data_IF_871850664612
#
_entry.id   IF_871850664612
#
_cell.length_a   1.000
_cell.length_b   1.000
_cell.length_c   1.000
_cell.angle_alpha   90.00
_cell.angle_beta   90.00
_cell.angle_gamma   90.00
#
_symmetry.space_group_name_H-M   'P 1'
#
loop_
_entity.id
_entity.type
_entity.pdbx_description
1 polymer ?
#
# COMPACT_ATOMS: atom_id res chain seq x y z
N UNK A 1 37.82 -7.18 -20.40
CA UNK A 1 36.69 -6.90 -19.28
C UNK A 1 36.40 -5.24 -20.08
N UNK A 2 36.90 -4.88 -21.06
CA UNK A 2 36.27 -3.60 -21.79
C UNK A 2 35.01 -3.39 -22.52
N UNK A 3 34.72 -5.10 -22.84
CA UNK A 3 33.50 -5.11 -23.78
C UNK A 3 32.03 -5.34 -22.65
N UNK A 4 32.49 -5.46 -21.53
CA UNK A 4 31.32 -5.19 -20.38
C UNK A 4 30.79 -4.23 -20.15
N UNK A 5 31.89 -3.13 -19.89
CA UNK A 5 31.78 -1.67 -19.40
C UNK A 5 30.91 -0.92 -20.81
N UNK A 6 31.19 -1.41 -21.86
CA UNK A 6 30.74 -0.76 -22.96
C UNK A 6 29.36 -0.91 -23.49
N UNK A 7 28.90 -2.02 -23.34
CA UNK A 7 27.62 -2.61 -23.12
C UNK A 7 26.53 -1.77 -22.31
N UNK A 8 27.34 -1.63 -21.06
CA UNK A 8 26.59 -1.32 -20.33
C UNK A 8 26.45 0.59 -20.06
N UNK A 9 27.31 1.02 -20.58
CA UNK A 9 27.25 2.41 -21.16
C UNK A 9 26.49 2.53 -22.09
N UNK A 10 26.23 1.59 -23.41
CA UNK A 10 25.11 1.97 -24.64
C UNK A 10 23.69 1.85 -23.74
N UNK A 11 23.58 0.46 -23.28
CA UNK A 11 22.19 0.23 -22.91
C UNK A 11 21.88 1.47 -21.96
N UNK A 12 23.06 1.92 -21.09
CA UNK A 12 21.97 2.35 -19.83
C UNK A 12 22.26 4.24 -20.76
N UNK A 13 22.85 4.74 -21.69
CA UNK A 13 22.52 5.87 -22.81
C UNK A 13 21.22 5.83 -23.64
N UNK A 14 21.53 4.22 -24.07
CA UNK A 14 19.78 3.86 -24.97
C UNK A 14 18.86 4.24 -24.24
N UNK A 15 18.67 3.81 -22.75
CA UNK A 15 17.57 3.63 -22.18
C UNK A 15 17.21 4.90 -21.59
N UNK A 16 18.49 6.18 -21.15
CA UNK A 16 17.98 7.78 -20.77
C UNK A 16 17.50 8.50 -22.18
N UNK A 17 18.21 8.48 -23.09
CA UNK A 17 17.79 8.85 -24.08
C UNK A 17 16.51 8.61 -24.81
N UNK A 18 15.72 7.41 -24.49
CA UNK A 18 14.95 7.42 -25.12
C UNK A 18 13.36 8.07 -24.80
N UNK A 19 12.72 8.71 -25.76
CA UNK A 19 11.73 9.35 -25.44
C UNK A 19 10.71 9.50 -24.36
N UNK A 20 10.39 8.02 -24.28
CA UNK A 20 9.04 7.52 -23.70
C UNK A 20 9.92 7.14 -22.33
N UNK A 21 11.57 7.22 -22.22
CA UNK A 21 11.87 6.69 -20.95
C UNK A 21 11.73 8.32 -20.43
N UNK A 22 11.89 9.47 -20.84
CA UNK A 22 12.19 10.81 -20.57
C UNK A 22 10.77 11.19 -19.87
N UNK A 23 9.99 10.90 -21.10
CA UNK A 23 8.32 11.38 -20.57
C UNK A 23 7.21 10.86 -19.36
N UNK A 24 8.21 9.03 -19.24
CA UNK A 24 7.66 8.26 -18.13
C UNK A 24 8.21 9.18 -16.90
N UNK A 25 9.51 9.70 -16.63
CA UNK A 25 10.71 9.89 -16.03
C UNK A 25 9.05 10.77 -14.88
N UNK A 26 9.20 11.97 -15.94
CA UNK A 26 8.68 13.70 -15.17
C UNK A 26 6.94 12.99 -14.91
N UNK A 27 6.62 12.40 -16.05
CA UNK A 27 5.05 12.74 -16.10
C UNK A 27 4.67 11.43 -15.29
N UNK A 28 4.84 10.34 -14.74
CA UNK A 28 4.30 9.53 -13.83
C UNK A 28 4.44 10.24 -12.34
N UNK A 29 5.02 10.96 -11.88
CA UNK A 29 5.05 11.48 -10.83
C UNK A 29 4.32 12.46 -10.55
N UNK A 30 3.80 13.27 -11.36
CA UNK A 30 2.85 14.45 -12.42
C UNK A 30 1.51 13.63 -11.86
N UNK A 31 1.12 12.59 -12.79
CA UNK A 31 0.50 12.07 -12.65
C UNK A 31 -0.29 11.58 -11.29
N UNK A 32 0.70 10.93 -10.52
CA UNK A 32 -0.06 10.20 -9.32
C UNK A 32 -0.12 11.56 -8.06
N UNK A 33 0.74 12.28 -8.21
CA UNK A 33 0.54 13.34 -7.29
C UNK A 33 -1.23 13.75 -7.50
N UNK A 34 -1.29 14.34 -8.99
CA UNK A 34 -2.74 14.79 -9.75
C UNK A 34 -3.52 14.06 -9.20
N UNK A 35 -3.82 12.74 -9.46
CA UNK A 35 -4.51 11.35 -8.63
C UNK A 35 -4.90 11.20 -7.55
N UNK A 36 -3.25 11.71 -6.29
CA UNK A 36 -3.95 12.01 -5.04
C UNK A 36 -4.60 13.51 -5.05
N UNK A 37 -4.32 13.74 -5.29
CA UNK A 37 -5.10 15.87 -5.04
C UNK A 37 -6.49 15.51 -6.11
N UNK A 38 -6.82 14.55 -6.39
CA UNK A 38 -8.23 14.13 -7.17
C UNK A 38 -8.75 13.71 -6.11
N UNK A 39 -8.57 12.52 -5.45
CA UNK A 39 -9.09 11.23 -4.85
C UNK A 39 -9.21 12.47 -3.65
N UNK A 40 -8.48 13.12 -3.25
CA UNK A 40 -8.59 13.69 -2.00
C UNK A 40 -9.73 14.82 -2.47
N UNK A 41 -9.57 15.55 -3.34
CA UNK A 41 -10.53 16.58 -3.63
C UNK A 41 -12.29 15.68 -3.83
N UNK A 42 -12.28 14.71 -4.66
CA UNK A 42 -13.35 13.81 -4.76
C UNK A 42 -13.78 13.37 -3.31
N UNK A 43 -12.95 13.20 -2.71
CA UNK A 43 -13.59 12.65 -0.72
C UNK A 43 -13.89 13.60 -0.16
N UNK A 44 -13.35 14.62 -0.36
CA UNK A 44 -14.49 15.34 0.34
C UNK A 44 -15.76 16.48 -0.58
N UNK A 45 -15.65 16.31 -1.63
CA UNK A 45 -17.30 16.61 -2.54
C UNK A 45 -18.19 15.35 -2.14
N UNK A 46 -17.14 13.89 -1.47
CA UNK A 46 -18.58 13.10 -1.47
C UNK A 46 -18.80 13.09 0.50
N UNK A 47 -18.02 13.98 1.23
CA UNK A 47 -18.49 14.18 2.18
C UNK A 47 -19.39 15.47 2.49
N UNK A 48 -19.41 16.10 1.43
CA UNK A 48 -20.68 17.64 1.29
C UNK A 48 -22.22 17.52 1.03
N UNK A 49 -22.39 16.02 1.12
CA UNK A 49 -23.52 15.66 1.06
C UNK A 49 -24.41 15.14 2.53
N UNK A 50 -24.89 16.44 3.09
CA UNK A 50 -25.51 16.36 4.20
C UNK A 50 -26.47 15.81 4.37
N UNK A 51 -26.73 14.09 4.69
CA UNK A 51 -27.16 13.22 4.98
C UNK A 51 -28.44 13.66 5.89
N UNK A 52 -29.89 13.75 5.23
CA UNK A 52 -31.03 13.94 5.52
C UNK A 52 -31.48 12.35 6.54
N UNK A 53 -31.65 12.66 7.85
CA UNK A 53 -32.24 11.53 8.61
C UNK A 53 -33.46 11.99 9.08
N UNK A 54 -34.48 11.42 8.62
CA UNK A 54 -36.06 11.55 9.55
C UNK A 54 -36.10 10.53 10.76
N UNK A 55 -36.70 12.09 11.94
CA UNK A 55 -36.48 10.77 13.28
C UNK A 55 -37.81 10.73 13.00
N UNK A 56 -38.16 9.71 13.88
CA UNK A 56 -39.47 9.60 14.09
C UNK A 56 -39.56 8.69 15.64
N UNK A 57 -39.81 9.55 16.46
CA UNK A 57 -39.66 9.30 18.03
C UNK A 57 -40.85 9.13 18.67
N UNK A 58 -41.53 8.02 19.09
CA UNK A 58 -43.34 8.05 19.73
C UNK A 58 -42.91 8.13 21.38
N UNK A 59 -41.67 8.52 22.08
CA UNK A 59 -41.16 8.46 23.51
C UNK A 59 -41.25 9.90 23.45
N UNK A 60 -40.42 10.55 22.46
CA UNK A 60 -40.48 12.36 22.86
C UNK A 60 -39.43 12.63 23.65
N UNK A 61 -38.18 11.73 24.04
CA UNK A 61 -37.09 11.92 24.71
C UNK A 61 -35.88 12.28 24.07
N UNK A 62 -35.67 11.47 22.68
CA UNK A 62 -34.63 12.21 21.65
C UNK A 62 -34.20 12.80 20.65
N UNK A 63 -35.68 13.46 20.19
CA UNK A 63 -35.59 14.59 19.36
C UNK A 63 -34.94 15.63 19.74
N UNK A 64 -34.40 16.12 20.67
CA UNK A 64 -33.45 17.05 21.31
C UNK A 64 -31.94 16.80 21.31
N UNK A 65 -31.61 15.57 21.28
CA UNK A 65 -30.10 14.53 21.61
C UNK A 65 -29.61 14.45 20.05
N UNK A 66 -30.33 14.47 19.13
CA UNK A 66 -30.08 14.34 17.97
C UNK A 66 -30.27 15.88 16.93
N UNK A 67 -28.42 16.37 17.52
CA UNK A 67 -28.40 17.73 16.72
C UNK A 67 -27.79 17.34 15.00
N UNK A 68 -27.80 18.30 14.03
CA UNK A 68 -27.37 18.67 13.35
C UNK A 68 -25.77 18.83 13.35
N UNK A 69 -25.51 17.97 12.13
CA UNK A 69 -23.62 18.05 11.89
C UNK A 69 -23.44 18.26 10.75
N UNK A 70 -21.96 18.81 10.30
CA UNK A 70 -21.40 19.48 9.05
C UNK A 70 -21.80 17.74 8.41
N UNK A 71 -21.91 16.75 8.95
CA UNK A 71 -22.34 15.26 7.68
C UNK A 71 -23.95 14.83 7.78
N UNK A 72 -24.65 15.26 9.08
CA UNK A 72 -26.07 14.13 9.13
C UNK A 72 -27.27 15.56 9.26
N UNK A 73 -28.27 15.95 8.84
CA UNK A 73 -29.04 16.80 8.90
C UNK A 73 -30.38 15.93 9.45
N UNK A 74 -30.55 16.36 10.67
CA UNK A 74 -32.25 15.24 11.54
C UNK A 74 -33.33 16.02 11.37
N UNK A 75 -34.31 15.58 10.67
CA UNK A 75 -35.56 16.30 10.53
C UNK A 75 -36.30 14.97 11.78
N UNK A 76 -37.28 16.15 12.54
CA UNK A 76 -38.41 15.81 13.22
C UNK A 76 -39.43 15.25 12.40
N UNK A 77 -39.47 14.19 12.34
CA UNK A 77 -41.50 13.86 12.02
C UNK A 77 -42.15 13.38 12.90
N UNK A 78 -42.23 12.98 13.85
CA UNK A 78 -42.63 12.64 15.66
C UNK A 78 -43.94 13.19 15.31
N UNK A 79 -44.59 14.28 14.75
CA UNK A 79 -45.57 14.33 15.06
C UNK A 79 -46.78 14.25 13.72
N UNK A 80 -46.66 13.46 12.75
CA UNK A 80 -47.31 12.33 12.11
C UNK A 80 -47.35 11.02 12.37
N UNK A 81 -48.39 10.46 11.41
CA UNK A 81 -48.12 8.98 11.36
C UNK A 81 -46.80 7.99 11.73
N UNK A 82 -46.74 6.68 11.79
CA UNK A 82 -45.47 6.04 10.92
C UNK A 82 -45.66 6.03 9.26
N UNK A 83 -46.92 5.68 9.15
CA UNK A 83 -47.19 5.49 7.53
C UNK A 83 -46.78 6.73 7.03
N UNK A 84 -47.64 8.12 7.16
CA UNK A 84 -47.21 9.31 6.73
C UNK A 84 -45.37 9.67 6.95
N UNK A 85 -44.58 9.00 7.52
CA UNK A 85 -43.79 9.61 7.80
C UNK A 85 -42.23 8.64 6.90
N UNK A 86 -43.01 7.42 6.58
CA UNK A 86 -42.43 6.62 5.85
C UNK A 86 -42.64 7.05 4.50
N UNK A 87 -43.64 7.53 4.07
CA UNK A 87 -44.60 8.63 2.88
C UNK A 87 -43.64 9.44 2.55
N UNK A 88 -43.24 10.36 3.64
CA UNK A 88 -42.58 11.34 3.69
C UNK A 88 -41.01 11.57 3.33
N UNK A 89 -40.64 10.20 3.88
CA UNK A 89 -39.32 9.95 3.70
C UNK A 89 -38.82 9.60 1.64
N UNK A 90 -39.84 8.83 1.05
CA UNK A 90 -39.91 8.50 -0.05
C UNK A 90 -40.12 9.77 -0.88
N UNK A 91 -41.20 10.22 -0.54
CA UNK A 91 -41.69 11.51 -1.45
C UNK A 91 -40.59 12.93 -1.16
N UNK A 92 -39.77 13.04 -0.09
CA UNK A 92 -38.74 13.82 -0.19
C UNK A 92 -37.43 13.68 -0.55
N UNK A 93 -37.38 12.16 -1.31
CA UNK A 93 -36.00 11.78 -1.45
C UNK A 93 -35.38 11.81 0.25
N UNK A 94 -35.61 11.58 1.30
CA UNK A 94 -34.63 11.14 2.63
C UNK A 94 -33.90 10.49 2.48
N UNK A 95 -32.52 10.16 2.84
CA UNK A 95 -31.86 9.33 3.13
C UNK A 95 -32.35 7.62 3.79
N UNK A 96 -32.77 8.31 4.99
CA UNK A 96 -33.68 7.02 5.84
C UNK A 96 -34.70 7.94 7.18
N UNK A 97 -35.13 7.04 7.67
CA UNK A 97 -36.05 7.28 9.05
C UNK A 97 -35.81 5.82 9.95
N UNK A 98 -35.17 6.89 11.48
CA UNK A 98 -35.29 6.30 12.43
C UNK A 98 -36.05 6.28 13.17
N UNK A 99 -36.65 4.94 13.37
CA UNK A 99 -37.66 4.65 14.37
C UNK A 99 -37.31 4.37 15.58
N UNK A 100 -38.03 4.78 16.20
CA UNK A 100 -38.41 5.02 18.16
C UNK A 100 -39.43 4.77 18.59
N UNK A 101 -39.79 3.51 18.88
CA UNK A 101 -40.70 3.00 18.95
C UNK A 101 -41.48 3.12 21.10
N UNK A 102 -42.67 3.41 21.01
CA UNK A 102 -42.62 3.32 22.85
C UNK A 102 -42.64 2.46 23.36
N UNK A 103 -41.65 1.80 24.38
CA UNK A 103 -41.76 0.91 25.37
C UNK A 103 -41.41 0.99 26.32
N UNK A 104 -41.79 0.14 27.31
CA UNK A 104 -42.13 0.20 28.64
C UNK A 104 -40.90 0.31 29.33
N UNK A 105 -39.60 -0.29 28.61
CA UNK A 105 -38.63 -0.24 29.62
C UNK A 105 -37.36 -0.39 28.33
N UNK A 106 -36.06 1.11 29.27
CA UNK A 106 -35.44 0.54 28.45
C UNK A 106 -34.79 -0.16 27.30
N UNK A 107 -34.64 -1.44 28.65
CA UNK A 107 -34.04 -2.64 27.45
C UNK A 107 -34.43 -2.71 26.30
N UNK A 108 -36.06 -2.95 26.41
CA UNK A 108 -37.07 -3.49 25.17
C UNK A 108 -37.02 -2.30 24.38
N UNK A 109 -36.69 -1.14 24.43
CA UNK A 109 -36.42 0.28 23.38
C UNK A 109 -34.79 0.02 22.90
N UNK A 110 -34.05 -0.33 23.41
CA UNK A 110 -32.62 -0.27 22.92
C UNK A 110 -32.95 -1.87 21.56
N UNK A 111 -33.80 -2.78 21.43
CA UNK A 111 -34.13 -3.99 20.93
C UNK A 111 -34.93 -3.43 19.54
N UNK A 112 -36.17 -2.47 19.79
CA UNK A 112 -37.24 -2.40 18.81
C UNK A 112 -36.47 -0.98 17.76
N UNK A 113 -35.86 -0.24 18.49
CA UNK A 113 -34.87 0.47 17.45
C UNK A 113 -35.24 0.42 15.69
N UNK A 114 -35.25 0.66 15.04
CA UNK A 114 -35.24 0.25 13.57
C UNK A 114 -34.92 1.50 12.48
N UNK A 115 -34.23 1.39 11.60
CA UNK A 115 -33.70 1.90 10.47
C UNK A 115 -34.41 1.57 9.11
N UNK A 116 -35.38 2.67 8.72
CA UNK A 116 -36.10 2.13 7.34
C UNK A 116 -35.16 2.92 6.44
N UNK A 117 -34.70 2.52 5.51
CA UNK A 117 -34.10 3.36 4.11
C UNK A 117 -34.19 2.54 2.50
N UNK A 118 -34.21 3.69 1.67
CA UNK A 118 -34.39 2.48 0.40
C UNK A 118 -32.83 1.70 0.48
N UNK A 119 -31.98 2.32 0.60
CA UNK A 119 -30.56 2.20 0.60
C UNK A 119 -29.99 1.86 2.30
N UNK A 120 -29.46 0.56 2.06
CA UNK A 120 -28.22 0.88 3.57
C UNK A 120 -27.50 1.84 4.26
N UNK A 121 -27.78 2.61 5.29
CA UNK A 121 -26.72 3.41 4.97
C UNK A 121 -25.61 3.57 5.67
N UNK A 122 -24.57 4.29 5.82
CA UNK A 122 -23.04 3.99 6.13
C UNK A 122 -23.01 3.38 7.80
N UNK A 123 -22.27 2.65 7.76
CA UNK A 123 -22.09 2.05 9.03
C UNK A 123 -21.43 3.19 10.22
N UNK A 124 -20.46 4.18 9.83
CA UNK A 124 -20.37 5.41 10.65
C UNK A 124 -21.64 6.12 11.01
N UNK A 125 -22.75 6.06 10.28
CA UNK A 125 -23.73 6.73 10.68
C UNK A 125 -24.72 6.33 11.87
N UNK A 126 -24.73 4.40 11.15
CA UNK A 126 -25.53 3.87 12.41
C UNK A 126 -24.49 3.86 13.33
N UNK A 127 -22.94 3.51 13.45
CA UNK A 127 -22.59 3.63 14.94
C UNK A 127 -22.30 5.20 15.66
N UNK A 128 -23.08 6.27 15.28
CA UNK A 128 -23.17 7.34 15.69
C UNK A 128 -24.41 7.33 16.19
N UNK A 129 -25.60 6.96 15.59
CA UNK A 129 -26.71 6.94 16.25
C UNK A 129 -26.83 5.87 17.03
N UNK A 130 -26.30 5.19 16.97
CA UNK A 130 -25.99 3.99 18.60
C UNK A 130 -25.25 4.44 19.67
N UNK A 131 -24.57 5.46 19.38
CA UNK A 131 -23.65 5.88 19.95
C UNK A 131 -24.46 6.93 21.09
N UNK A 132 -25.81 7.93 20.28
CA UNK A 132 -26.05 9.09 20.64
C UNK A 132 -27.33 8.10 21.56
N UNK A 133 -28.34 7.05 20.93
CA UNK A 133 -28.68 6.47 21.95
C UNK A 133 -28.74 5.74 23.09
N UNK A 134 -27.97 5.08 22.66
CA UNK A 134 -26.75 4.18 23.86
C UNK A 134 -26.95 4.88 25.01
N UNK A 135 -26.06 6.31 24.67
CA UNK A 135 -25.30 7.34 26.00
C UNK A 135 -26.62 8.10 26.52
N UNK A 136 -27.95 7.83 25.90
CA UNK A 136 -28.76 8.36 26.58
C UNK A 136 -29.62 7.90 26.99
N UNK A 137 -30.08 6.49 26.52
CA UNK A 137 -30.08 5.78 27.62
C UNK A 137 -29.46 4.72 28.86
N UNK A 138 -28.30 5.30 28.79
CA UNK A 138 -27.52 4.77 30.04
C UNK A 138 -27.85 5.76 30.85
N UNK A 139 -27.55 7.18 30.47
CA UNK A 139 -28.06 8.30 31.22
C UNK A 139 -29.46 8.68 32.07
N UNK A 140 -30.22 7.37 31.33
CA UNK A 140 -31.82 7.31 31.73
C UNK A 140 -31.61 6.23 32.82
N UNK A 141 -30.95 5.42 32.54
CA UNK A 141 -30.62 4.19 33.39
C UNK A 141 -30.01 4.68 34.82
N UNK A 142 -29.47 5.48 34.47
CA UNK A 142 -28.72 6.00 35.80
C UNK A 142 -29.66 7.17 36.76
N UNK A 143 -30.28 8.15 35.84
CA UNK A 143 -31.49 8.64 36.58
C UNK A 143 -32.47 8.08 37.51
N UNK A 144 -33.19 6.39 36.90
CA UNK A 144 -34.03 5.74 37.57
C UNK A 144 -33.32 4.94 38.55
N UNK A 145 -32.07 5.05 39.22
CA UNK A 145 -31.60 4.57 40.25
C UNK A 145 -30.84 5.73 40.96
N UNK A 146 -31.39 7.13 40.81
CA UNK A 146 -31.09 8.17 41.51
C UNK A 146 -29.59 8.47 41.93
N UNK A 147 -28.71 7.92 40.69
CA UNK A 147 -27.43 8.41 40.22
C UNK A 147 -27.24 9.74 39.73
N UNK A 148 -26.15 10.07 40.55
CA UNK A 148 -25.68 11.64 39.95
C UNK A 148 -24.73 11.60 38.75
N UNK A 149 -25.44 12.49 37.88
CA UNK A 149 -24.72 12.11 36.28
C UNK A 149 -23.35 13.08 36.54
N UNK A 150 -23.34 13.73 36.72
CA UNK A 150 -22.15 14.85 37.25
C UNK A 150 -21.29 14.15 37.49
N UNK A 151 -21.34 13.48 38.44
CA UNK A 151 -20.55 12.75 39.44
C UNK A 151 -19.65 11.22 38.95
N UNK A 152 -20.67 11.02 38.05
CA UNK A 152 -20.02 9.75 37.00
C UNK A 152 -19.55 10.32 35.70
N UNK A 153 -19.89 11.25 35.17
CA UNK A 153 -18.92 12.23 34.38
C UNK A 153 -17.55 12.92 34.86
N UNK A 154 -17.41 13.16 35.90
CA UNK A 154 -16.24 13.25 36.42
C UNK A 154 -15.31 12.28 37.15
N UNK A 155 -15.98 11.16 37.45
CA UNK A 155 -15.27 9.54 37.35
C UNK A 155 -15.05 9.06 36.31
N UNK A 156 -15.27 9.34 34.92
CA UNK A 156 -14.81 8.66 33.22
C UNK A 156 -13.29 8.85 33.51
N UNK A 157 -12.49 8.39 33.87
CA UNK A 157 -10.99 8.53 33.86
C UNK A 157 -10.70 8.51 31.79
N UNK A 158 -10.13 9.70 31.62
CA UNK A 158 -9.63 9.46 30.69
C UNK A 158 -8.22 9.09 29.97
N UNK A 159 -7.61 7.94 29.83
CA UNK A 159 -6.80 7.30 30.10
C UNK A 159 -5.44 7.45 28.93
N UNK A 160 -4.98 8.71 28.37
CA UNK A 160 -3.84 8.66 27.73
C UNK A 160 -2.79 7.73 28.10
N UNK A 161 -2.61 6.34 27.39
CA UNK A 161 -1.31 5.67 27.53
C UNK A 161 -0.13 6.38 26.54
N UNK A 162 0.72 6.95 27.58
CA UNK A 162 2.13 6.90 27.14
C UNK A 162 2.94 5.75 26.77
N UNK A 163 3.38 5.92 25.48
CA UNK A 163 4.22 4.73 25.30
C UNK A 163 6.16 4.84 25.06
N UNK A 164 6.74 4.28 26.34
CA UNK A 164 8.13 4.45 26.50
C UNK A 164 8.83 3.34 26.72
N UNK A 165 9.67 3.02 25.84
CA UNK A 165 11.10 1.79 25.76
C UNK A 165 11.67 1.70 26.96
N UNK A 166 11.82 0.45 27.71
CA UNK A 166 12.95 0.07 28.52
C UNK A 166 13.71 1.29 28.82
N UNK A 167 14.71 1.66 27.84
CA UNK A 167 15.71 3.22 28.49
C UNK A 167 14.96 4.99 28.06
N UNK A 168 13.70 4.28 28.72
CA UNK A 168 13.29 6.00 28.79
C UNK A 168 12.75 6.67 27.49
N UNK A 169 12.87 6.06 26.42
CA UNK A 169 12.24 6.97 25.25
C UNK A 169 10.95 6.74 24.92
N UNK A 170 10.23 8.27 24.75
CA UNK A 170 8.98 8.28 24.69
C UNK A 170 8.79 8.06 23.16
N UNK A 171 7.67 7.23 22.72
CA UNK A 171 7.29 7.05 21.08
C UNK A 171 6.13 7.55 21.20
N UNK A 172 5.95 8.31 20.12
CA UNK A 172 4.34 7.91 19.23
C UNK A 172 3.61 6.92 19.55
N UNK A 173 1.94 7.16 19.84
CA UNK A 173 1.30 6.03 18.99
C UNK A 173 1.01 6.05 17.47
N UNK A 174 1.90 6.66 16.82
CA UNK A 174 1.76 7.12 15.57
C UNK A 174 3.02 6.39 14.60
N UNK A 175 4.33 6.12 15.97
CA UNK A 175 5.74 5.62 15.42
C UNK A 175 5.16 4.05 14.52
N UNK A 176 4.28 3.43 14.70
CA UNK A 176 4.77 1.79 13.78
C UNK A 176 3.52 2.35 12.61
N UNK A 177 2.89 3.29 12.47
CA UNK A 177 2.62 4.00 11.13
C UNK A 177 3.33 4.62 10.28
N UNK A 178 4.60 5.48 10.97
CA UNK A 178 5.60 5.81 10.33
C UNK A 178 6.35 5.12 9.58
N UNK A 179 6.93 3.78 10.37
CA UNK A 179 7.55 2.77 10.14
C UNK A 179 7.16 1.86 9.26
N UNK A 180 5.59 1.68 8.90
CA UNK A 180 5.07 1.33 7.75
C UNK A 180 4.89 2.16 6.34
N UNK A 181 4.53 2.69 6.67
CA UNK A 181 4.60 4.14 5.55
C UNK A 181 6.14 3.90 4.93
N UNK A 182 7.04 4.30 5.56
CA UNK A 182 8.48 4.10 5.05
C UNK A 182 9.20 2.55 4.59
N UNK A 183 8.92 1.78 5.11
CA UNK A 183 8.88 0.31 4.58
C UNK A 183 7.91 -0.17 3.76
N UNK A 184 6.89 0.29 4.13
CA UNK A 184 6.01 -0.47 2.60
C UNK A 184 5.94 0.49 1.97
N UNK A 185 6.49 1.69 1.64
CA UNK A 185 6.90 2.14 0.55
C UNK A 185 7.75 1.80 -0.09
N UNK A 186 8.79 1.58 0.56
CA UNK A 186 10.02 1.26 0.06
C UNK A 186 10.02 -0.30 -0.62
N UNK A 187 9.26 -0.92 -0.11
CA UNK A 187 9.37 -2.35 -0.49
C UNK A 187 7.88 -2.49 -1.91
N UNK A 188 7.31 -1.47 -1.97
CA UNK A 188 5.53 -1.53 -2.97
C UNK A 188 6.90 -0.99 -4.17
N UNK A 189 7.70 0.02 -3.98
CA UNK A 189 8.54 0.70 -4.88
C UNK A 189 9.56 -0.34 -5.64
N UNK A 190 10.32 -0.76 -4.73
CA UNK A 190 11.09 -2.07 -5.04
C UNK A 190 10.40 -2.90 -6.05
N UNK A 191 8.97 -3.76 -5.36
CA UNK A 191 8.01 -4.57 -6.32
C UNK A 191 8.31 -3.55 -7.73
N UNK A 192 7.70 -2.63 -7.84
CA UNK A 192 7.37 -2.14 -9.19
C UNK A 192 8.43 -2.20 -10.44
N UNK A 193 9.51 -1.73 -9.43
CA UNK A 193 10.80 -1.72 -9.68
C UNK A 193 11.14 -2.90 -10.54
N UNK A 194 10.77 -4.24 -10.00
CA UNK A 194 11.37 -5.24 -10.97
C UNK A 194 10.17 -5.59 -11.84
N UNK A 195 9.01 -5.15 -11.54
CA UNK A 195 8.46 -5.87 -12.77
C UNK A 195 8.42 -4.79 -14.05
N UNK A 196 8.47 -3.53 -13.57
CA UNK A 196 8.63 -2.40 -15.16
C UNK A 196 9.82 -3.32 -15.28
N UNK A 197 11.61 -2.78 -15.10
CA UNK A 197 12.12 -3.40 -15.67
C UNK A 197 13.00 -4.33 -16.03
N UNK A 198 12.16 -5.61 -15.35
CA UNK A 198 12.22 -6.99 -15.24
C UNK A 198 11.69 -7.17 -16.78
N UNK A 199 10.43 -6.88 -16.61
CA UNK A 199 9.80 -7.00 -18.39
C UNK A 199 10.46 -6.26 -19.49
N UNK A 200 11.13 -5.25 -19.13
CA UNK A 200 11.68 -4.40 -20.01
C UNK A 200 13.27 -5.21 -20.13
N UNK A 201 14.00 -6.17 -19.56
CA UNK A 201 14.79 -7.23 -19.78
C UNK A 201 14.36 -8.22 -20.59
N UNK A 202 13.25 -8.57 -20.50
CA UNK A 202 12.95 -9.59 -21.11
C UNK A 202 12.19 -9.69 -22.67
N UNK A 203 11.32 -8.23 -22.80
CA UNK A 203 11.06 -7.62 -24.30
C UNK A 203 12.45 -7.42 -24.70
N UNK A 204 13.58 -6.82 -24.25
CA UNK A 204 15.21 -6.70 -25.00
C UNK A 204 15.48 -7.66 -25.72
N UNK A 205 15.10 -8.77 -24.89
CA UNK A 205 15.65 -10.37 -25.14
C UNK A 205 15.23 -11.03 -26.00
N UNK A 206 13.78 -10.61 -26.51
CA UNK A 206 13.12 -10.66 -27.23
C UNK A 206 12.74 -10.51 -28.52
N UNK A 207 13.25 -8.91 -28.39
CA UNK A 207 13.33 -8.36 -29.79
C UNK A 207 14.46 -8.53 -30.36
N UNK A 208 15.52 -9.09 -29.32
CA UNK A 208 17.10 -9.35 -30.28
C UNK A 208 16.64 -10.39 -30.67
N UNK A 209 16.49 -11.61 -30.36
CA UNK A 209 16.37 -13.01 -30.44
C UNK A 209 15.25 -12.79 -32.20
N UNK A 210 14.48 -12.01 -32.08
CA UNK A 210 13.69 -12.04 -33.31
C UNK A 210 14.29 -11.23 -34.41
N UNK A 211 15.23 -9.99 -34.28
CA UNK A 211 15.96 -9.69 -35.10
C UNK A 211 17.34 -10.68 -35.78
N UNK A 212 17.67 -10.52 -36.67
CA UNK A 212 18.92 -11.13 -37.16
C UNK A 212 19.99 -10.47 -36.23
N UNK A 213 19.86 -9.76 -35.56
CA UNK A 213 21.14 -9.19 -34.56
C UNK A 213 21.84 -10.16 -34.16
N UNK A 214 21.09 -11.06 -33.57
CA UNK A 214 21.31 -12.38 -32.55
C UNK A 214 22.85 -13.01 -32.95
N UNK A 215 22.70 -13.34 -34.44
CA UNK A 215 23.70 -13.96 -34.92
C UNK A 215 25.51 -13.51 -35.24
N UNK A 216 25.23 -12.00 -35.18
CA UNK A 216 26.61 -11.12 -35.25
C UNK A 216 26.67 -11.07 -33.93
N UNK A 217 26.13 -10.44 -32.75
CA UNK A 217 26.21 -10.45 -31.93
C UNK A 217 26.50 -11.24 -30.72
N UNK A 218 26.18 -12.55 -30.80
CA UNK A 218 27.10 -14.12 -30.61
C UNK A 218 28.52 -14.49 -31.04
N UNK A 219 28.52 -14.12 -32.18
CA UNK A 219 30.12 -14.14 -32.57
C UNK A 219 31.06 -13.46 -31.60
N UNK A 220 30.47 -12.17 -31.43
CA UNK A 220 31.62 -11.07 -31.12
C UNK A 220 31.64 -11.37 -29.53
N UNK A 221 31.00 -11.50 -28.38
CA UNK A 221 30.50 -11.51 -27.46
C UNK A 221 29.77 -12.55 -26.40
N UNK A 222 30.94 -12.97 -25.62
CA UNK A 222 29.95 -14.32 -24.82
C UNK A 222 28.43 -13.75 -24.31
N UNK A 223 27.40 -14.99 -24.69
CA UNK A 223 25.83 -14.13 -24.15
C UNK A 223 26.06 -13.97 -22.56
N UNK A 224 26.74 -14.87 -21.92
CA UNK A 224 26.62 -13.80 -20.15
C UNK A 224 27.58 -12.45 -20.00
N UNK A 225 28.32 -11.86 -21.13
CA UNK A 225 29.03 -10.64 -21.03
C UNK A 225 27.66 -9.80 -21.34
N UNK A 226 27.11 -9.84 -22.27
CA UNK A 226 25.92 -9.29 -23.22
C UNK A 226 24.71 -9.31 -22.12
N UNK A 227 24.20 -10.14 -21.35
CA UNK A 227 23.10 -10.29 -20.09
C UNK A 227 23.51 -9.41 -19.07
N UNK A 228 24.39 -9.92 -18.89
CA UNK A 228 24.99 -8.94 -17.34
C UNK A 228 25.14 -7.58 -18.01
N UNK A 229 25.86 -7.17 -19.28
CA UNK A 229 25.61 -5.38 -19.27
C UNK A 229 24.62 -4.94 -19.27
N UNK A 230 23.19 -5.68 -20.19
CA UNK A 230 22.18 -4.92 -20.31
C UNK A 230 21.38 -4.79 -18.75
N UNK A 231 21.43 -6.01 -18.07
CA UNK A 231 20.91 -6.18 -16.81
C UNK A 231 21.21 -4.70 -15.84
N UNK A 232 22.36 -5.00 -15.76
CA UNK A 232 23.33 -3.57 -14.99
C UNK A 232 22.60 -2.04 -15.76
N UNK A 233 23.26 -2.07 -16.99
CA UNK A 233 23.05 -0.65 -17.61
C UNK A 233 21.44 -0.27 -17.68
N UNK A 234 20.31 -1.35 -17.34
CA UNK A 234 18.82 -1.20 -17.23
C UNK A 234 18.72 -0.62 -15.65
N UNK A 235 19.09 -1.39 -15.12
CA UNK A 235 19.80 -0.91 -13.12
C UNK A 235 19.95 0.51 -13.14
N UNK A 236 20.89 1.14 -13.74
CA UNK A 236 21.28 2.03 -13.44
C UNK A 236 19.87 3.09 -14.35
N UNK A 237 19.97 3.33 -15.07
CA UNK A 237 18.78 3.96 -15.35
C UNK A 237 17.45 4.12 -14.72
N UNK A 238 17.13 2.92 -14.28
CA UNK A 238 15.72 2.77 -13.32
C UNK A 238 16.61 3.56 -11.73
N UNK A 239 17.56 3.28 -10.94
CA UNK A 239 17.89 3.91 -9.90
C UNK A 239 17.98 5.53 -10.15
N UNK A 240 18.24 5.91 -11.64
CA UNK A 240 18.26 7.71 -12.18
C UNK A 240 16.78 7.97 -12.14
N UNK A 241 15.90 6.84 -12.96
CA UNK A 241 14.36 7.09 -12.60
C UNK A 241 13.60 7.11 -11.41
N UNK A 242 14.05 6.60 -10.76
CA UNK A 242 13.86 6.39 -8.65
C UNK A 242 14.10 7.33 -8.17
N UNK A 243 15.16 8.08 -8.18
CA UNK A 243 15.51 8.91 -7.73
C UNK A 243 14.93 10.48 -8.04
N UNK A 244 15.01 10.55 -9.50
CA UNK A 244 14.26 11.73 -10.17
C UNK A 244 12.36 11.63 -9.17
N UNK A 245 11.87 10.63 -9.78
CA UNK A 245 11.03 10.55 -8.68
C UNK A 245 10.62 10.69 -7.34
N UNK A 246 11.49 10.54 -6.58
CA UNK A 246 11.96 11.12 -5.03
C UNK A 246 12.00 12.13 -4.94
N UNK A 247 12.64 12.74 -5.54
CA UNK A 247 12.55 14.33 -5.61
C UNK A 247 11.51 14.80 -5.98
N UNK A 248 11.02 14.60 -6.84
CA UNK A 248 9.90 15.43 -7.85
C UNK A 248 8.35 14.98 -7.06
N UNK A 249 8.59 13.58 -6.79
CA UNK A 249 7.36 13.54 -5.91
C UNK A 249 6.72 14.18 -4.39
N UNK A 250 8.47 14.05 -4.31
CA UNK A 250 8.33 15.06 -2.80
C UNK A 250 7.77 16.64 -2.86
N UNK A 251 8.70 16.86 -3.69
CA UNK A 251 8.41 18.65 -3.71
C UNK A 251 6.93 18.90 -4.58
N UNK A 252 6.63 18.09 -5.66
CA UNK A 252 5.14 18.13 -5.90
C UNK A 252 4.07 18.10 -4.61
N UNK A 253 4.20 17.26 -3.97
CA UNK A 253 3.19 16.91 -2.84
C UNK A 253 3.36 17.95 -1.82
N UNK A 254 4.55 18.44 -1.62
CA UNK A 254 4.81 19.92 -0.64
C UNK A 254 4.60 20.95 -1.44
N UNK A 255 4.36 21.18 -2.25
CA UNK A 255 3.89 22.67 -3.09
C UNK A 255 2.20 21.95 -3.31
N UNK A 256 1.86 21.10 -3.44
CA UNK A 256 0.20 21.05 -3.46
C UNK A 256 -0.46 21.01 -2.24
N UNK A 257 0.35 20.38 -1.09
CA UNK A 257 -0.16 20.82 -0.10
C UNK A 257 0.11 22.03 0.84
N UNK A 258 0.84 22.71 0.62
CA UNK A 258 0.67 24.58 0.67
C UNK A 258 0.04 25.29 -0.48
N UNK A 259 -0.22 25.19 -1.63
CA UNK A 259 -1.33 25.71 -2.76
C UNK A 259 -2.89 25.18 -2.70
N UNK A 260 -2.98 24.12 -2.08
CA UNK A 260 -4.14 23.96 -2.14
C UNK A 260 -5.16 23.61 -0.59
N UNK A 261 -4.00 23.53 0.33
CA UNK A 261 -4.43 23.49 1.29
C UNK A 261 -5.03 21.76 1.75
N UNK A 262 -4.96 21.00 0.90
CA UNK A 262 -5.07 19.93 0.88
C UNK A 262 -4.35 18.97 1.66
N UNK A 263 -4.24 18.52 3.05
CA UNK A 263 -3.15 17.41 3.54
C UNK A 263 -3.31 15.97 2.73
N UNK A 264 -2.94 15.65 1.34
CA UNK A 264 -2.54 14.23 0.88
C UNK A 264 -2.86 13.35 2.11
N UNK A 265 -4.01 12.90 2.63
CA UNK A 265 -4.02 11.50 3.37
C UNK A 265 -4.14 10.69 2.60
N UNK A 266 -3.13 9.43 2.57
CA UNK A 266 -3.10 8.37 1.88
C UNK A 266 -4.15 7.83 2.26
N UNK A 267 -4.93 7.54 1.31
CA UNK A 267 -6.34 6.69 1.71
C UNK A 267 -6.20 5.32 2.47
N UNK A 268 -6.87 5.57 3.51
CA UNK A 268 -7.18 4.43 4.46
C UNK A 268 -6.66 4.54 5.73
N UNK A 269 -6.02 5.71 6.36
CA UNK A 269 -5.77 6.51 7.67
C UNK A 269 -7.21 6.70 7.62
N UNK A 270 -7.89 6.43 8.86
CA UNK A 270 -8.99 7.42 9.84
C UNK A 270 -8.31 8.52 9.86
N UNK A 271 -9.15 9.42 9.77
CA UNK A 271 -9.35 10.90 10.48
C UNK A 271 -9.52 11.09 11.92
N UNK A 272 -9.77 10.11 12.54
CA UNK A 272 -10.27 10.13 13.90
C UNK A 272 -9.04 9.97 14.52
N UNK A 273 -7.46 9.62 14.12
CA UNK A 273 -6.44 9.38 14.73
C UNK A 273 -5.23 10.83 14.60
N UNK A 274 -6.02 11.90 13.45
CA UNK A 274 -4.85 13.02 13.49
C UNK A 274 -5.79 14.13 13.88
N UNK A 275 -6.99 13.68 14.79
CA UNK A 275 -7.79 15.17 14.97
C UNK A 275 -7.66 15.49 16.26
N UNK A 276 -6.43 14.70 17.48
CA UNK A 276 -6.61 15.32 18.29
C UNK A 276 -4.99 16.58 17.87
N UNK A 277 -5.79 17.74 18.47
CA UNK A 277 -4.82 19.12 18.23
C UNK A 277 -3.86 18.50 19.38
N UNK A 278 -3.14 17.69 19.30
CA UNK A 278 -1.63 17.46 20.50
C UNK A 278 -0.36 18.19 19.78
N UNK A 279 -0.45 19.33 20.07
CA UNK A 279 1.55 20.07 19.49
C UNK A 279 2.32 18.96 19.74
N UNK A 280 1.92 18.54 20.79
CA UNK A 280 3.26 17.45 21.75
C UNK A 280 3.48 16.45 20.70
N UNK A 281 1.93 15.99 20.38
CA UNK A 281 2.00 14.38 19.61
C UNK A 281 2.69 14.52 17.92
N UNK A 282 2.54 16.30 17.23
CA UNK A 282 3.29 16.36 16.26
C UNK A 282 4.43 16.02 16.29
N UNK A 283 4.99 16.73 17.33
CA UNK A 283 6.68 17.00 18.29
C UNK A 283 7.17 15.35 18.24
N UNK A 284 6.19 14.44 18.20
CA UNK A 284 6.71 13.09 19.34
C UNK A 284 6.85 12.61 17.37
N UNK A 285 5.99 12.55 16.79
CA UNK A 285 6.30 12.07 15.26
C UNK A 285 7.18 12.46 14.75
N UNK A 286 7.77 14.10 14.69
CA UNK A 286 8.68 14.24 14.03
C UNK A 286 10.37 13.78 14.46
N UNK A 287 9.90 13.78 16.06
CA UNK A 287 11.42 12.87 16.90
C UNK A 287 11.42 11.02 15.82
N UNK A 288 9.94 10.49 16.34
CA UNK A 288 9.95 9.04 15.69
C UNK A 288 10.23 8.93 13.89
N UNK A 289 10.24 9.88 12.77
CA UNK A 289 10.82 10.30 12.14
C UNK A 289 12.40 10.23 11.96
N UNK A 290 12.55 11.14 12.45
CA UNK A 290 14.04 11.63 12.65
C UNK A 290 14.65 10.15 13.63
N UNK A 291 14.74 9.61 14.09
CA UNK A 291 14.97 8.20 15.02
C UNK A 291 15.07 7.38 14.07
N UNK A 292 14.49 6.89 12.75
CA UNK A 292 14.75 6.40 11.76
C UNK A 292 15.79 5.75 11.22
N UNK A 293 16.19 4.45 11.54
CA UNK A 293 17.50 4.25 10.84
C UNK A 293 17.84 4.70 9.31
N UNK A 294 17.22 5.56 8.87
CA UNK A 294 17.68 6.02 8.01
C UNK A 294 19.03 5.58 7.00
N UNK A 295 19.74 5.50 7.67
CA UNK A 295 21.44 4.87 7.06
C UNK A 295 21.19 3.25 6.47
N UNK A 296 20.71 2.78 7.56
CA UNK A 296 20.18 1.30 7.61
C UNK A 296 19.30 1.32 6.63
N UNK A 297 18.14 1.60 6.16
CA UNK A 297 16.83 1.40 5.60
C UNK A 297 17.84 1.61 3.82
N UNK A 298 18.49 3.30 4.10
CA UNK A 298 18.67 3.27 2.43
C UNK A 298 19.86 2.51 1.63
N UNK A 299 20.92 2.01 2.84
CA UNK A 299 21.84 1.28 2.48
C UNK A 299 21.12 0.09 2.24
N UNK A 300 20.19 -0.72 2.54
CA UNK A 300 19.82 -1.87 3.20
C UNK A 300 19.08 -2.14 1.98
N UNK A 301 17.97 -0.65 1.05
CA UNK A 301 17.19 -0.62 0.05
C UNK A 301 18.58 -0.78 -1.48
N UNK A 302 19.38 -0.39 -1.29
CA UNK A 302 19.93 -0.48 -2.65
C UNK A 302 21.08 -2.42 -2.61
N UNK A 303 20.88 -2.50 -1.48
CA UNK A 303 21.36 -3.94 -1.28
C UNK A 303 20.67 -5.04 -2.23
N UNK A 304 19.27 -4.85 -1.25
CA UNK A 304 17.97 -5.23 -1.67
C UNK A 304 17.06 -5.21 -3.03
N UNK A 305 17.21 -3.85 -3.75
CA UNK A 305 16.91 -3.38 -4.60
C UNK A 305 18.13 -3.91 -5.85
N UNK A 306 19.83 -4.04 -5.54
CA UNK A 306 20.51 -4.53 -6.89
C UNK A 306 20.40 -6.35 -6.46
N UNK A 307 20.27 -6.93 -5.33
CA UNK A 307 20.05 -8.34 -5.26
C UNK A 307 18.79 -8.98 -5.58
N UNK A 308 17.39 -8.58 -5.56
CA UNK A 308 16.03 -8.54 -6.12
C UNK A 308 16.10 -8.28 -7.41
N UNK A 309 16.66 -7.01 -8.11
CA UNK A 309 16.79 -6.89 -9.23
C UNK A 309 17.48 -8.03 -10.44
N UNK A 310 18.65 -8.13 -9.95
CA UNK A 310 19.62 -9.42 -10.45
C UNK A 310 18.83 -10.40 -10.72
N UNK A 311 18.43 -11.11 -9.80
CA UNK A 311 17.51 -12.46 -9.23
C UNK A 311 16.32 -12.24 -10.21
N UNK A 312 15.47 -11.53 -10.22
CA UNK A 312 14.31 -11.27 -11.09
C UNK A 312 14.87 -11.15 -12.67
N UNK A 313 15.84 -10.34 -12.73
CA UNK A 313 16.17 -10.04 -13.83
C UNK A 313 16.79 -11.00 -14.81
N UNK A 314 17.64 -11.85 -14.33
CA UNK A 314 17.80 -13.11 -14.76
C UNK A 314 16.66 -14.34 -15.11
N UNK A 315 15.77 -14.66 -14.45
CA UNK A 315 14.46 -15.15 -14.32
C UNK A 315 13.55 -14.54 -15.98
N UNK A 316 13.71 -13.05 -15.72
CA UNK A 316 13.13 -12.83 -16.96
C UNK A 316 13.62 -12.36 -18.25
N UNK A 317 15.00 -12.45 -18.21
CA UNK A 317 16.15 -12.71 -19.46
C UNK A 317 15.92 -14.44 -19.44
N UNK A 318 15.48 -15.11 -18.82
CA UNK A 318 15.52 -16.45 -19.15
C UNK A 318 14.22 -17.34 -20.04
N UNK A 319 13.05 -16.46 -19.55
CA UNK A 319 11.75 -16.49 -20.31
C UNK A 319 12.11 -16.03 -21.45
N UNK A 320 12.32 -14.52 -21.48
CA UNK A 320 12.77 -13.42 -22.94
C UNK A 320 13.61 -14.63 -24.18
N UNK A 321 14.67 -15.63 -23.69
CA UNK A 321 15.05 -16.20 -24.52
C UNK A 321 14.24 -17.36 -25.00
N UNK A 322 13.58 -17.67 -23.85
CA UNK A 322 12.74 -18.98 -24.51
C UNK A 322 11.39 -18.72 -25.21
N UNK A 323 10.58 -17.65 -25.42
CA UNK A 323 9.82 -17.00 -26.27
C UNK A 323 9.92 -16.33 -27.25
N UNK A 324 9.42 -16.76 -28.36
CA UNK A 324 9.10 -16.20 -29.54
C UNK A 324 8.63 -14.45 -29.97
N UNK A 325 7.30 -14.39 -28.77
CA UNK A 325 6.71 -13.19 -28.64
C UNK A 325 6.46 -12.38 -27.76
N UNK A 326 6.37 -11.51 -27.51
CA UNK A 326 5.58 -10.59 -26.20
C UNK A 326 4.63 -11.54 -25.98
N UNK A 327 3.73 -11.90 -26.40
CA UNK A 327 2.06 -12.29 -25.96
C UNK A 327 2.39 -13.48 -25.51
N UNK A 328 3.11 -14.21 -26.09
CA UNK A 328 3.93 -15.99 -25.16
C UNK A 328 4.26 -15.50 -24.46
N UNK A 329 5.52 -14.39 -23.46
CA UNK A 329 5.59 -13.84 -22.63
C UNK A 329 4.66 -13.94 -21.37
N UNK A 330 3.76 -13.53 -21.80
CA UNK A 330 2.95 -13.19 -20.86
C UNK A 330 2.41 -14.31 -19.72
N UNK A 331 2.45 -15.64 -20.58
CA UNK A 331 1.66 -16.47 -19.74
C UNK A 331 2.95 -16.69 -18.37
N UNK A 332 3.86 -16.23 -18.66
CA UNK A 332 5.36 -16.94 -17.61
C UNK A 332 5.09 -15.95 -17.01
N UNK A 333 4.70 -14.64 -17.15
CA UNK A 333 4.86 -13.51 -15.89
C UNK A 333 4.67 -13.92 -14.40
N UNK A 334 3.11 -14.54 -14.67
CA UNK A 334 2.33 -15.07 -13.34
C UNK A 334 3.80 -15.47 -12.57
N UNK A 335 4.09 -16.54 -12.33
CA UNK A 335 5.32 -17.27 -11.45
C UNK A 335 6.38 -16.26 -10.78
N UNK A 336 6.38 -15.43 -12.10
CA UNK A 336 7.64 -14.21 -11.63
C UNK A 336 6.58 -12.84 -10.15
N UNK A 337 5.19 -13.11 -10.41
CA UNK A 337 4.62 -11.44 -9.99
C UNK A 337 4.20 -12.21 -8.81
N UNK A 338 4.00 -13.89 -8.72
CA UNK A 338 3.52 -14.18 -7.15
C UNK A 338 4.14 -14.23 -5.93
N UNK A 339 5.29 -14.37 -6.29
CA UNK A 339 6.28 -14.42 -5.07
C UNK A 339 6.41 -12.84 -4.26
N UNK A 340 6.04 -12.02 -5.53
CA UNK A 340 6.63 -10.56 -5.63
C UNK A 340 5.40 -9.81 -4.60
N UNK A 341 4.08 -10.00 -5.08
CA UNK A 341 3.10 -10.18 -4.41
C UNK A 341 2.69 -10.57 -3.33
N UNK A 342 3.37 -11.75 -2.77
CA UNK A 342 3.35 -12.46 -1.74
C UNK A 342 4.07 -11.76 -1.08
N UNK A 343 5.17 -11.22 -1.36
CA UNK A 343 6.51 -10.13 -0.56
C UNK A 343 5.68 -9.33 0.13
N UNK A 344 4.66 -8.46 -0.98
CA UNK A 344 3.56 -7.12 -0.37
C UNK A 344 2.54 -7.66 0.92
N UNK A 345 2.36 -8.67 0.02
CA UNK A 345 0.65 -8.92 1.07
C UNK A 345 1.71 -9.23 2.51
N UNK A 346 3.08 -10.37 2.52
CA UNK A 346 3.10 -10.50 3.90
C UNK A 346 3.32 -9.63 4.92
N UNK A 347 4.30 -8.17 3.55
CA UNK A 347 4.27 -7.38 4.63
C UNK A 347 3.90 -5.98 4.76
N UNK A 348 2.68 -5.69 4.56
CA UNK A 348 1.25 -5.07 5.17
C UNK A 348 0.78 -6.07 6.02
N UNK A 349 0.08 -7.56 5.89
CA UNK A 349 -0.08 -7.91 6.88
C UNK A 349 0.38 -8.16 8.46
N UNK A 350 1.33 -9.28 7.97
CA UNK A 350 2.15 -10.04 9.10
C UNK A 350 3.04 -8.91 9.47
N UNK A 351 3.74 -8.39 9.16
CA UNK A 351 4.51 -7.11 9.26
C UNK A 351 4.43 -6.17 9.76
N UNK A 352 2.85 -5.39 9.81
CA UNK A 352 2.43 -4.45 10.38
C UNK A 352 1.99 -4.84 11.98
N UNK A 353 1.42 -6.03 11.94
CA UNK A 353 0.93 -6.51 13.29
C UNK A 353 1.87 -7.41 13.95
N UNK A 354 3.07 -7.73 13.45
CA UNK A 354 3.96 -8.39 14.47
C UNK A 354 5.54 -8.54 13.43
N UNK A 355 6.24 -7.61 13.05
CA UNK A 355 7.39 -7.61 12.43
C UNK A 355 8.23 -8.57 13.19
N UNK A 356 8.82 -9.47 13.89
CA UNK A 356 9.40 -10.10 14.39
C UNK A 356 8.42 -11.50 14.68
N UNK A 357 7.41 -11.78 14.15
CA UNK A 357 7.27 -12.76 14.15
C UNK A 357 7.36 -13.70 13.31
N UNK A 358 7.06 -14.83 13.72
CA UNK A 358 7.70 -16.52 12.31
C UNK A 358 7.43 -15.90 11.17
N UNK A 359 6.10 -15.47 10.54
CA UNK A 359 6.08 -15.52 9.09
C UNK A 359 7.15 -14.30 8.55
N UNK A 360 6.94 -13.08 9.33
CA UNK A 360 7.80 -11.75 8.86
C UNK A 360 9.12 -12.64 8.74
N UNK A 361 9.70 -13.10 9.02
CA UNK A 361 10.93 -13.21 9.56
C UNK A 361 11.04 -14.35 8.53
N UNK A 362 10.62 -15.67 8.45
CA UNK A 362 10.73 -16.62 7.30
C UNK A 362 10.81 -15.88 5.69
N UNK A 363 9.36 -15.18 5.93
CA UNK A 363 9.59 -14.47 4.31
C UNK A 363 10.23 -13.44 4.32
N UNK A 364 10.73 -12.97 5.14
CA UNK A 364 12.33 -12.01 4.94
C UNK A 364 13.93 -12.89 4.54
N UNK A 365 13.89 -14.15 4.64
CA UNK A 365 15.37 -14.48 4.60
C UNK A 365 14.94 -15.54 2.96
N UNK A 366 13.43 -16.02 2.45
CA UNK A 366 13.58 -16.06 1.16
C UNK A 366 13.85 -15.42 0.34
N UNK A 367 14.69 -15.72 -0.47
CA UNK A 367 15.34 -14.89 -1.38
C UNK A 367 14.31 -14.70 -2.59
N UNK A 368 13.41 -14.54 -2.68
CA UNK A 368 12.31 -14.33 -3.98
C UNK A 368 11.57 -13.65 -3.24
N UNK A 369 10.66 -13.56 -2.09
CA UNK A 369 10.02 -12.09 -1.06
C UNK A 369 11.14 -11.32 0.13
N UNK A 370 12.14 -11.76 0.08
CA UNK A 370 13.43 -10.88 1.31
C UNK A 370 13.40 -9.79 0.58
N UNK A 371 13.79 -9.55 -0.68
CA UNK A 371 14.18 -8.41 -0.87
C UNK A 371 13.12 -7.28 -0.55
N UNK A 372 11.39 -7.96 -0.39
CA UNK A 372 10.57 -6.52 -0.15
C UNK A 372 10.08 -6.58 1.37
N UNK A 373 9.96 -7.90 2.06
CA UNK A 373 9.59 -8.25 3.37
C UNK A 373 10.66 -8.04 4.16
N UNK A 374 12.44 -8.04 3.85
CA UNK A 374 13.12 -7.11 4.70
C UNK A 374 13.33 -5.87 4.92
N UNK A 375 12.92 -4.98 4.07
CA UNK A 375 12.82 -3.49 3.92
C UNK A 375 11.50 -3.38 4.61
N UNK A 376 10.17 -4.26 4.36
CA UNK A 376 9.67 -3.57 5.01
C UNK A 376 9.66 -3.72 6.79
N UNK A 377 10.39 -4.67 7.27
CA UNK A 377 10.63 -4.96 8.69
C UNK A 377 11.59 -4.56 9.27
N UNK A 378 13.02 -3.76 8.60
CA UNK A 378 13.73 -2.93 9.32
C UNK A 378 13.71 -1.63 9.80
N UNK A 379 12.73 -0.79 9.33
CA UNK A 379 12.43 0.11 10.27
C UNK A 379 11.51 -0.23 11.61
N UNK A 380 11.33 -1.60 11.98
CA UNK A 380 11.35 -2.03 13.40
C UNK A 380 12.49 -2.68 14.41
N UNK A 381 13.69 -2.07 13.62
CA UNK A 381 14.83 -2.97 14.48
C UNK A 381 14.81 -4.13 14.57
N UNK A 382 14.94 -4.93 13.40
CA UNK A 382 15.56 -5.83 12.35
C UNK A 382 17.27 -6.48 12.92
N UNK A 383 17.90 -7.44 13.95
CA UNK A 383 18.74 -7.78 14.32
C UNK A 383 19.88 -7.67 12.97
N UNK A 384 21.15 -7.42 12.99
CA UNK A 384 21.98 -6.91 11.65
C UNK A 384 22.47 -8.75 11.16
N UNK A 385 22.48 -9.70 11.73
CA UNK A 385 22.60 -10.88 11.69
C UNK A 385 21.56 -11.32 10.45
N UNK A 386 20.07 -11.37 10.88
CA UNK A 386 19.14 -11.49 10.31
C UNK A 386 19.46 -10.83 8.82
N UNK A 387 19.33 -9.75 9.05
CA UNK A 387 19.81 -8.67 7.60
C UNK A 387 20.92 -9.77 6.48
N UNK A 388 22.12 -10.15 7.37
CA UNK A 388 23.07 -10.41 6.89
C UNK A 388 23.00 -11.61 6.37
N UNK A 389 22.32 -13.05 6.67
CA UNK A 389 21.87 -14.03 6.64
C UNK A 389 21.01 -13.78 5.56
N UNK A 390 20.14 -13.38 5.25
CA UNK A 390 18.96 -12.89 4.65
C UNK A 390 20.15 -12.17 2.93
N UNK A 391 21.07 -11.36 3.25
CA UNK A 391 21.55 -11.19 2.35
C UNK A 391 22.39 -12.17 1.55
N UNK A 392 23.41 -12.78 2.57
CA UNK A 392 23.86 -13.91 2.13
C UNK A 392 23.00 -15.25 1.08
N UNK A 393 21.79 -15.39 1.46
CA UNK A 393 20.92 -16.35 1.07
C UNK A 393 20.09 -15.78 -0.11
N UNK A 394 19.62 -14.23 -0.66
CA UNK A 394 19.97 -13.82 -1.89
C UNK A 394 21.02 -14.09 -2.76
N UNK A 395 21.92 -13.08 -2.22
CA UNK A 395 23.23 -13.79 -3.04
C UNK A 395 23.56 -15.44 -3.85
N UNK A 396 23.67 -15.97 -2.70
CA UNK A 396 23.42 -17.53 -2.82
C UNK A 396 22.78 -17.61 -4.47
N UNK A 397 21.30 -17.67 -4.03
CA UNK A 397 20.33 -17.54 -5.00
C UNK A 397 20.66 -16.99 -6.44
N UNK A 398 21.05 -15.75 -6.54
CA UNK A 398 21.05 -14.85 -7.62
C UNK A 398 22.10 -15.68 -8.22
N UNK A 399 23.17 -16.09 -7.78
CA UNK A 399 24.09 -17.12 -8.68
C UNK A 399 23.55 -18.85 -9.19
N UNK A 400 22.43 -19.18 -8.28
CA UNK A 400 21.90 -20.11 -8.66
C UNK A 400 21.30 -19.80 -9.91
N UNK A 401 20.36 -19.24 -9.74
CA UNK A 401 19.46 -18.65 -10.56
C UNK A 401 19.80 -17.88 -11.97
N UNK A 402 20.99 -17.52 -11.76
CA UNK A 402 21.77 -16.76 -12.97
C UNK A 402 22.37 -17.85 -13.83
N UNK A 403 23.17 -19.07 -13.14
CA UNK A 403 23.52 -20.26 -13.82
C UNK A 403 21.99 -20.85 -14.30
N UNK A 404 21.23 -21.16 -13.76
CA UNK A 404 19.88 -21.82 -14.38
C UNK A 404 19.49 -21.04 -15.48
N UNK A 405 19.31 -19.95 -15.61
CA UNK A 405 19.09 -19.00 -16.49
C UNK A 405 20.46 -18.84 -17.52
N UNK A 406 21.37 -18.67 -17.43
CA UNK A 406 22.48 -19.09 -18.74
C UNK A 406 21.74 -20.29 -19.81
N UNK A 407 22.01 -21.44 -19.17
CA UNK A 407 21.81 -22.55 -19.34
C UNK A 407 20.49 -22.39 -20.28
N UNK A 408 19.54 -21.97 -19.45
CA UNK A 408 17.91 -21.89 -20.52
C UNK A 408 18.28 -20.64 -21.61
N UNK A 409 19.14 -19.74 -21.56
CA UNK A 409 19.15 -18.79 -22.40
C UNK A 409 20.10 -19.34 -23.51
N UNK A 410 21.29 -20.19 -23.11
CA UNK A 410 22.11 -20.68 -24.58
C UNK A 410 20.91 -21.55 -25.59
N UNK A 411 20.07 -22.15 -24.98
CA UNK A 411 19.16 -23.26 -25.85
C UNK A 411 18.29 -22.56 -26.29
N UNK A 412 17.39 -21.75 -25.59
CA UNK A 412 16.60 -21.13 -25.73
C UNK A 412 16.27 -20.33 -26.91
N UNK A 413 17.79 -19.27 -27.08
CA UNK A 413 17.77 -18.17 -27.93
C UNK A 413 17.53 -18.69 -29.39
N UNK A 414 18.26 -19.88 -29.53
CA UNK A 414 18.62 -20.98 -30.80
C UNK A 414 16.99 -21.81 -31.07
N UNK A 415 16.09 -21.95 -30.48
CA UNK A 415 14.96 -22.44 -31.06
C UNK A 415 13.67 -21.86 -31.64
N UNK A 416 13.27 -21.79 -32.19
CA UNK A 416 12.38 -20.85 -32.89
C UNK A 416 11.13 -21.75 -33.05
N UNK A 417 9.65 -21.21 -32.94
CA UNK A 417 8.47 -21.88 -33.90
C UNK A 417 7.89 -22.62 -32.77
N UNK A 418 8.68 -23.13 -31.62
CA UNK A 418 7.82 -23.84 -30.99
C UNK A 418 7.70 -23.08 -29.49
N UNK A 419 6.34 -22.76 -29.17
CA UNK A 419 5.53 -22.39 -27.58
C UNK A 419 6.63 -23.38 -26.78
N UNK A 420 7.22 -23.16 -25.62
CA UNK A 420 8.39 -24.10 -24.62
C UNK A 420 7.27 -24.29 -23.96
N UNK A 421 6.89 -25.41 -23.44
CA UNK A 421 6.24 -26.05 -21.76
C UNK A 421 6.92 -25.64 -20.83
N UNK A 422 6.37 -25.57 -19.36
CA UNK A 422 7.65 -25.53 -18.49
C UNK A 422 8.37 -27.21 -18.70
N UNK A 423 8.11 -28.47 -18.88
CA UNK A 423 8.56 -29.45 -19.08
C UNK A 423 9.36 -29.51 -19.57
N UNK A 424 9.48 -28.67 -20.91
CA UNK A 424 10.54 -28.41 -21.84
C UNK A 424 11.95 -27.51 -21.15
N UNK A 425 11.17 -26.12 -20.68
CA UNK A 425 11.94 -25.02 -20.18
C UNK A 425 13.13 -26.40 -18.83
N UNK A 426 12.57 -27.18 -18.13
CA UNK A 426 13.34 -27.53 -17.37
C UNK A 426 14.26 -28.64 -17.55
N UNK A 427 14.02 -29.11 -18.81
CA UNK A 427 14.95 -30.10 -19.40
C UNK A 427 15.58 -29.47 -20.11
N UNK A 428 16.22 -28.36 -20.22
CA UNK A 428 17.11 -27.28 -21.09
C UNK A 428 18.06 -26.94 -19.75
N UNK A 429 17.58 -27.53 -18.46
CA UNK A 429 18.46 -26.84 -17.38
C UNK A 429 19.71 -27.89 -17.09
N UNK A 430 19.03 -29.14 -17.53
CA UNK A 430 20.18 -30.27 -17.89
C UNK A 430 20.76 -30.18 -18.77
N UNK A 431 20.68 -29.71 -20.33
CA UNK A 431 21.95 -29.52 -21.02
C UNK A 431 22.99 -28.09 -20.47
#
# INVERSE_FOLDING_TARGET
MNNLKLIIKREFIARVRNRTFVVMTFLSPLIVVGMVLLITWLATLNNDEIRKVALFDETGLFSSDFKDSEEVDYIDYSSVTLNDAKDSVVIKKLDGLLYIPKKLTNKELAKSIQFFAEEAPNVTILNTIEKVIGDKLTNQNFKEKDLDLDAIEDSKAKVNIQIENFSGEKTSKMSNYVKMIFGGAAGYFLMMFIIIYGNMVMRSVIEEKSNRIIEIIISSVKPLQLMMGKILGTSFAGILQFLIWLILGGVLLTVASSVFGIDPQPGGLNSSILQENNQQEIQLILQDIMKLPLGTLVLSFFIYFIGGYFLYSAIYAAIGAAVDSETDSQQFMLPIILPLMLGIYVGFFSVIENPHGTVSTIFSMIPLTSPIVMLMRIPFGVPWWQVLISILLLVASILFITWLAAKIYKVGILMYGKKPSYKELFKWIKY
#
